data_IF_829715849985
#
_entry.id   IF_829715849985
#
_cell.length_a   1.000
_cell.length_b   1.000
_cell.length_c   1.000
_cell.angle_alpha   90.00
_cell.angle_beta   90.00
_cell.angle_gamma   90.00
#
_symmetry.space_group_name_H-M   'P 1'
#
loop_
_entity.id
_entity.type
_entity.pdbx_description
1 polymer ?
#
# COMPACT_ATOMS: atom_id res chain seq x y z
N UNK A 1 -16.90 -3.77 35.41
CA UNK A 1 -16.90 -4.44 34.56
C UNK A 1 -16.51 -3.61 32.85
N UNK A 2 -15.80 -3.24 32.54
CA UNK A 2 -15.47 -2.65 31.17
C UNK A 2 -15.87 -3.65 30.03
N UNK A 3 -16.65 -3.96 29.63
CA UNK A 3 -17.05 -4.89 28.00
C UNK A 3 -16.00 -4.61 27.26
N UNK A 4 -14.80 -5.96 26.99
CA UNK A 4 -14.04 -5.57 25.92
C UNK A 4 -15.22 -5.95 24.69
N UNK A 5 -15.54 -4.50 23.60
CA UNK A 5 -16.16 -4.75 22.62
C UNK A 5 -15.35 -6.02 21.53
N UNK A 6 -16.10 -7.08 20.79
CA UNK A 6 -15.64 -7.67 20.26
C UNK A 6 -14.90 -7.80 19.10
N UNK A 7 -13.81 -7.63 18.81
CA UNK A 7 -13.12 -7.83 17.56
C UNK A 7 -13.24 -8.72 16.93
N UNK A 8 -14.51 -9.08 16.35
CA UNK A 8 -14.44 -10.50 15.86
C UNK A 8 -14.90 -10.47 14.51
N UNK A 9 -15.44 -9.32 14.34
CA UNK A 9 -15.48 -8.69 12.57
C UNK A 9 -14.25 -8.50 12.00
N UNK A 10 -13.50 -8.34 12.74
CA UNK A 10 -11.65 -7.75 11.88
C UNK A 10 -11.55 -9.45 11.54
N UNK A 11 -11.43 -10.41 12.21
CA UNK A 11 -10.66 -11.87 12.30
C UNK A 11 -11.21 -12.39 11.06
N UNK A 12 -12.79 -11.98 10.88
CA UNK A 12 -13.45 -12.68 9.77
C UNK A 12 -13.03 -12.16 8.47
N UNK A 13 -12.73 -10.97 8.22
CA UNK A 13 -12.08 -10.08 7.42
C UNK A 13 -10.88 -10.19 6.66
N UNK A 14 -9.90 -10.66 8.07
CA UNK A 14 -8.89 -10.91 7.65
C UNK A 14 -8.38 -12.87 6.82
N UNK A 15 -9.31 -13.69 7.76
CA UNK A 15 -9.53 -15.05 7.12
C UNK A 15 -10.11 -14.88 5.83
N UNK A 16 -10.98 -13.89 5.39
CA UNK A 16 -11.84 -14.03 4.19
C UNK A 16 -10.72 -13.20 2.84
N UNK A 17 -10.04 -12.51 3.17
CA UNK A 17 -8.75 -11.84 2.51
C UNK A 17 -7.55 -12.69 2.39
N UNK A 18 -7.20 -13.78 3.23
CA UNK A 18 -6.14 -15.23 3.21
C UNK A 18 -6.58 -16.14 2.54
N UNK A 19 -8.18 -16.28 2.58
CA UNK A 19 -8.57 -17.42 1.69
C UNK A 19 -8.75 -17.07 0.39
N UNK A 20 -8.89 -15.97 -0.01
CA UNK A 20 -9.03 -15.76 -1.64
C UNK A 20 -7.48 -15.10 -2.22
N UNK A 21 -6.59 -15.71 -2.94
CA UNK A 21 -5.37 -15.53 -3.31
C UNK A 21 -5.57 -14.46 -4.44
N UNK A 22 -6.89 -14.33 -4.97
CA UNK A 22 -7.33 -13.56 -6.12
C UNK A 22 -7.80 -12.09 -5.53
N UNK A 23 -8.16 -11.80 -4.51
CA UNK A 23 -8.77 -10.91 -3.62
C UNK A 23 -7.41 -9.45 -2.89
N UNK A 24 -6.89 -9.20 -3.62
CA UNK A 24 -5.88 -8.50 -3.60
C UNK A 24 -4.78 -8.09 -2.19
N UNK A 25 -4.06 -7.70 -1.69
CA UNK A 25 -3.92 -7.10 -0.42
C UNK A 25 -4.36 -6.85 0.62
N UNK A 26 -5.22 -7.49 1.69
CA UNK A 26 -5.42 -6.96 2.79
C UNK A 26 -4.24 -5.50 3.67
N UNK A 27 -4.74 -4.30 3.28
CA UNK A 27 -4.37 -3.52 3.86
C UNK A 27 -5.06 -3.07 5.01
N UNK A 28 -4.58 -2.85 6.32
CA UNK A 28 -4.65 -2.29 7.41
C UNK A 28 -5.27 -0.82 7.01
N UNK A 29 -6.53 -0.93 7.93
CA UNK A 29 -7.22 0.86 8.10
C UNK A 29 -6.30 1.92 8.27
N UNK A 30 -5.28 1.36 9.53
CA UNK A 30 -3.84 2.15 9.52
C UNK A 30 -2.78 2.34 9.27
N UNK A 31 -2.77 1.21 8.31
CA UNK A 31 -1.56 1.47 7.32
C UNK A 31 -1.93 1.89 6.25
N UNK A 32 -2.72 2.00 5.43
CA UNK A 32 -3.37 2.41 4.04
C UNK A 32 -2.49 3.81 3.54
N UNK A 33 -2.72 4.97 4.75
CA UNK A 33 -2.07 6.01 4.84
C UNK A 33 -0.39 5.69 4.21
N UNK A 34 0.38 4.97 5.00
CA UNK A 34 1.68 4.19 4.92
C UNK A 34 1.65 4.13 3.65
N UNK A 35 0.82 3.12 3.40
CA UNK A 35 1.29 2.72 1.75
C UNK A 35 1.00 3.44 0.95
N UNK A 36 0.26 4.40 0.86
CA UNK A 36 -0.65 5.46 0.12
C UNK A 36 1.24 6.37 -0.56
N UNK A 37 1.49 7.15 0.90
CA UNK A 37 2.74 7.72 0.94
C UNK A 37 4.13 7.20 0.27
N UNK A 38 4.05 5.78 0.74
CA UNK A 38 5.36 4.93 -0.02
C UNK A 38 4.68 4.90 -1.63
N UNK A 39 3.85 4.49 -1.77
CA UNK A 39 3.62 4.08 -3.52
C UNK A 39 3.95 5.70 -3.87
N UNK A 40 3.44 7.06 -3.69
CA UNK A 40 3.63 8.28 -3.92
C UNK A 40 4.80 8.37 -4.19
N UNK A 41 6.23 8.21 -3.21
CA UNK A 41 7.21 8.28 -2.93
C UNK A 41 8.08 7.67 -4.25
N UNK A 42 7.47 6.90 -4.60
CA UNK A 42 8.23 5.52 -5.43
C UNK A 42 7.85 6.14 -7.15
N UNK A 43 6.44 6.46 -7.46
CA UNK A 43 6.56 7.02 -8.33
C UNK A 43 6.76 8.41 -8.88
N UNK A 44 7.39 9.51 -7.55
CA UNK A 44 7.78 10.21 -8.02
C UNK A 44 9.39 10.05 -8.19
N UNK A 45 9.65 9.30 -7.54
CA UNK A 45 11.50 8.94 -7.68
C UNK A 45 11.34 8.21 -9.02
N UNK A 46 10.51 7.24 -9.33
CA UNK A 46 10.68 6.92 -10.81
C UNK A 46 10.44 8.04 -12.38
N UNK A 47 9.92 8.84 -11.81
CA UNK A 47 9.31 9.89 -12.72
C UNK A 47 11.05 10.66 -12.76
N UNK A 48 11.70 11.39 -11.54
CA UNK A 48 13.17 11.85 -11.69
C UNK A 48 13.76 11.04 -12.21
N UNK A 49 13.83 9.86 -11.77
CA UNK A 49 14.69 9.03 -12.45
C UNK A 49 15.08 9.33 -14.65
N UNK A 50 13.60 8.95 -14.62
CA UNK A 50 13.17 9.04 -15.99
C UNK A 50 13.38 10.22 -16.64
N UNK A 51 12.99 11.53 -16.00
CA UNK A 51 13.51 12.87 -16.57
C UNK A 51 15.07 12.82 -16.35
N UNK A 52 15.61 12.38 -15.55
CA UNK A 52 17.28 12.31 -15.43
C UNK A 52 18.19 11.71 -16.51
N UNK A 53 17.60 10.62 -17.07
CA UNK A 53 17.73 9.68 -18.24
C UNK A 53 17.52 10.25 -19.11
N UNK A 54 16.31 10.54 -19.41
CA UNK A 54 15.93 11.82 -20.66
C UNK A 54 16.67 12.71 -21.11
N UNK A 55 17.41 13.43 -19.89
CA UNK A 55 18.31 14.84 -20.07
C UNK A 55 19.73 14.56 -19.93
N UNK A 56 20.40 13.04 -19.73
CA UNK A 56 21.56 12.72 -20.37
C UNK A 56 21.30 12.05 -21.50
N UNK A 57 20.37 11.41 -22.19
CA UNK A 57 20.51 11.05 -23.56
C UNK A 57 20.50 12.23 -24.35
N UNK A 58 19.27 13.54 -24.15
CA UNK A 58 19.75 14.53 -25.06
C UNK A 58 20.73 15.47 -24.68
N UNK A 59 21.85 15.00 -24.08
CA UNK A 59 23.08 15.89 -24.11
C UNK A 59 24.28 15.49 -24.61
N UNK A 60 24.28 14.15 -24.93
CA UNK A 60 24.64 12.87 -26.12
C UNK A 60 24.50 13.83 -27.48
#
# INVERSE_FOLDING_TARGET
MRYARPKKHYRAAEQEVRSHITKGVFIPEKDKMRVGVCALGATVLVFLLGLLTGALINRD
#
